data_IF_340893400841
#
_entry.id   IF_340893400841
#
_cell.length_a   1.000
_cell.length_b   1.000
_cell.length_c   1.000
_cell.angle_alpha   90.00
_cell.angle_beta   90.00
_cell.angle_gamma   90.00
#
_symmetry.space_group_name_H-M   'P 1'
#
loop_
_entity.id
_entity.type
_entity.pdbx_description
1 polymer ?
#
# COMPACT_ATOMS: atom_id res chain seq x y z
N UNK A 1 18.73 -11.73 5.69
CA UNK A 1 17.40 -12.01 6.25
C UNK A 1 16.72 -12.28 7.54
N UNK A 2 17.69 -13.19 8.19
CA UNK A 2 17.74 -13.15 9.76
C UNK A 2 17.31 -12.22 10.50
N UNK A 3 18.09 -11.13 10.93
CA UNK A 3 17.77 -9.95 11.29
C UNK A 3 16.30 -9.29 10.71
N UNK A 4 15.98 -9.40 9.50
CA UNK A 4 14.96 -9.02 9.20
C UNK A 4 13.45 -9.43 9.98
N UNK A 5 13.83 -10.78 9.67
CA UNK A 5 12.47 -11.28 10.18
C UNK A 5 12.30 -11.32 11.50
N UNK A 6 13.42 -11.20 13.00
CA UNK A 6 13.34 -10.91 13.87
C UNK A 6 12.51 -9.74 13.68
N UNK A 7 12.84 -8.39 13.14
CA UNK A 7 12.21 -7.79 13.57
C UNK A 7 10.25 -7.62 12.85
N UNK A 8 10.48 -8.20 11.99
CA UNK A 8 9.07 -8.83 11.41
C UNK A 8 8.14 -9.18 12.61
N UNK A 9 9.03 -10.27 13.21
CA UNK A 9 8.33 -11.09 13.81
C UNK A 9 7.89 -10.48 15.48
N UNK A 10 9.18 -8.97 15.74
CA UNK A 10 8.37 -8.34 17.02
C UNK A 10 7.23 -7.31 16.58
N UNK A 11 7.81 -6.52 15.59
CA UNK A 11 6.68 -5.52 14.95
C UNK A 11 5.23 -6.26 15.27
N UNK A 12 5.06 -8.00 14.50
CA UNK A 12 3.85 -8.81 14.81
C UNK A 12 3.45 -8.71 15.91
N UNK A 13 4.58 -9.20 17.20
CA UNK A 13 3.85 -9.42 18.53
C UNK A 13 3.52 -7.93 19.01
N UNK A 14 4.11 -7.02 18.69
CA UNK A 14 3.83 -5.68 19.38
C UNK A 14 2.10 -5.35 18.55
N UNK A 15 1.71 -5.31 17.10
CA UNK A 15 1.06 -5.77 17.19
C UNK A 15 -0.42 -6.31 17.08
N UNK A 16 -0.08 -7.71 17.93
CA UNK A 16 -0.81 -8.44 18.70
C UNK A 16 -1.72 -8.37 19.82
N UNK A 17 -0.67 -6.96 20.89
CA UNK A 17 -0.82 -6.45 21.59
C UNK A 17 -2.11 -5.43 21.57
N UNK A 18 -2.62 -4.73 20.49
CA UNK A 18 -4.09 -4.32 20.06
C UNK A 18 -4.83 -5.14 20.07
N UNK A 19 -5.68 -4.95 20.69
CA UNK A 19 -7.32 -5.57 20.69
C UNK A 19 -7.98 -5.66 19.49
N UNK A 20 -7.52 -4.65 18.84
CA UNK A 20 -8.77 -4.54 17.41
C UNK A 20 -7.41 -5.20 16.07
N UNK A 21 -6.28 -5.63 16.44
CA UNK A 21 -5.74 -5.99 15.29
C UNK A 21 -5.90 -6.98 14.79
N UNK A 22 -6.41 -7.91 15.75
CA UNK A 22 -6.55 -9.35 15.25
C UNK A 22 -7.89 -9.46 14.25
N UNK A 23 -9.47 -8.11 14.19
CA UNK A 23 -9.93 -8.20 13.76
C UNK A 23 -9.43 -7.57 12.13
N UNK A 24 -9.01 -6.27 12.29
CA UNK A 24 -8.39 -5.63 10.97
C UNK A 24 -7.19 -6.43 9.95
N UNK A 25 -6.80 -7.59 10.93
CA UNK A 25 -6.02 -8.46 10.18
C UNK A 25 -6.44 -9.33 9.18
N UNK A 26 -7.95 -9.46 9.55
CA UNK A 26 -8.81 -10.28 8.35
C UNK A 26 -8.61 -9.43 7.10
N UNK A 27 -9.10 -7.94 7.47
CA UNK A 27 -9.28 -7.23 5.84
C UNK A 27 -7.80 -6.73 5.69
N UNK A 28 -6.52 -7.16 5.67
CA UNK A 28 -5.50 -6.39 4.96
C UNK A 28 -5.32 -6.37 3.65
N UNK A 29 -5.38 -7.06 2.73
CA UNK A 29 -5.70 -6.69 1.80
C UNK A 29 -6.33 -6.30 0.97
N UNK A 30 -7.43 -5.62 1.33
CA UNK A 30 -9.15 -5.06 1.50
C UNK A 30 -8.54 -3.51 1.52
N UNK A 31 -7.55 -3.43 3.09
CA UNK A 31 -7.19 -2.29 3.31
C UNK A 31 -6.06 -1.84 2.22
N UNK A 32 -5.17 -2.44 2.28
CA UNK A 32 -4.13 -2.45 0.67
C UNK A 32 -4.55 -2.17 -0.54
N UNK A 33 -5.28 -3.28 -1.27
CA UNK A 33 -5.78 -2.55 -2.62
C UNK A 33 -6.52 -1.84 -2.95
N UNK A 34 -7.68 -1.93 -1.37
CA UNK A 34 -9.07 -0.82 -1.63
C UNK A 34 -8.58 0.49 -1.58
N UNK A 35 -7.47 0.67 -0.37
CA UNK A 35 -7.00 2.18 -0.60
C UNK A 35 -6.34 3.00 -1.82
N UNK A 36 -5.65 1.81 -2.48
CA UNK A 36 -4.94 1.73 -3.74
C UNK A 36 -5.89 2.02 -4.93
N UNK A 37 -7.21 1.34 -4.85
CA UNK A 37 -8.16 1.01 -5.81
C UNK A 37 -9.33 2.42 -5.50
N UNK A 38 -9.62 3.09 -4.53
CA UNK A 38 -10.02 4.45 -4.58
C UNK A 38 -9.33 5.76 -4.86
N UNK A 39 -7.86 5.45 -4.01
CA UNK A 39 -6.84 6.59 -4.76
C UNK A 39 -6.65 6.51 -6.56
N UNK A 40 -6.93 5.62 -7.10
CA UNK A 40 -6.65 5.56 -8.52
C UNK A 40 -7.95 6.25 -9.16
N UNK A 41 -9.11 5.62 -8.54
CA UNK A 41 -10.49 5.76 -8.62
C UNK A 41 -10.51 7.21 -8.85
N UNK A 42 -10.28 7.91 -7.81
CA UNK A 42 -10.08 9.49 -7.69
C UNK A 42 -9.18 9.75 -8.93
N UNK A 43 -8.23 9.51 -9.27
CA UNK A 43 -7.15 10.06 -10.38
C UNK A 43 -7.96 10.02 -11.82
N UNK A 44 -8.66 8.66 -12.06
CA UNK A 44 -9.32 8.22 -13.16
C UNK A 44 -10.73 9.71 -13.33
N UNK A 45 -11.31 10.01 -12.36
CA UNK A 45 -12.05 10.62 -12.34
C UNK A 45 -12.10 12.03 -12.59
N UNK A 46 -11.51 12.48 -12.49
CA UNK A 46 -10.32 14.01 -12.21
C UNK A 46 -9.91 14.28 -13.70
N UNK A 47 -9.63 12.76 -14.01
CA UNK A 47 -8.61 12.86 -15.80
C UNK A 47 -9.84 13.07 -16.63
N UNK A 48 -10.87 12.01 -16.67
CA UNK A 48 -12.28 12.02 -17.52
C UNK A 48 -13.44 12.90 -17.56
N UNK A 49 -13.36 13.45 -16.11
CA UNK A 49 -14.84 14.12 -15.62
C UNK A 49 -14.90 15.58 -16.41
N UNK A 50 -15.86 15.79 -16.47
CA UNK A 50 -16.19 17.50 -17.04
C UNK A 50 -15.80 18.75 -15.75
N UNK A 51 -15.53 19.50 -15.90
CA UNK A 51 -15.19 20.20 -14.93
C UNK A 51 -16.45 20.58 -13.95
N UNK A 52 -17.98 20.94 -14.88
CA UNK A 52 -19.25 20.51 -13.90
C UNK A 52 -19.33 19.65 -13.02
N UNK A 53 -18.47 18.18 -12.96
CA UNK A 53 -18.75 17.38 -12.11
C UNK A 53 -17.37 17.75 -10.71
N UNK A 54 -16.64 19.07 -10.38
CA UNK A 54 -16.14 19.15 -9.43
C UNK A 54 -16.90 19.21 -8.16
N UNK A 55 -17.46 19.51 -8.08
CA UNK A 55 -18.56 19.70 -7.00
C UNK A 55 -18.51 18.81 -5.86
N UNK A 56 -19.25 17.71 -6.98
CA UNK A 56 -19.01 16.15 -6.38
C UNK A 56 -18.36 15.13 -6.14
N UNK A 57 -17.02 15.75 -7.00
CA UNK A 57 -15.65 15.23 -6.34
C UNK A 57 -14.82 15.85 -5.24
N UNK A 58 -15.28 17.13 -5.37
CA UNK A 58 -14.60 17.74 -4.09
C UNK A 58 -15.31 17.04 -2.35
N UNK A 59 -17.01 17.07 -2.90
CA UNK A 59 -17.70 16.46 -1.81
C UNK A 59 -17.63 14.88 -1.26
N UNK A 60 -17.35 13.97 -2.32
CA UNK A 60 -16.64 12.81 -2.17
C UNK A 60 -15.11 12.41 -1.69
N UNK A 61 -14.32 13.09 -2.42
CA UNK A 61 -12.86 13.13 -1.64
C UNK A 61 -12.15 13.91 -0.80
N UNK A 62 -13.14 15.00 -0.72
CA UNK A 62 -12.29 16.24 0.35
C UNK A 62 -13.56 16.52 1.67
N UNK A 63 -14.89 16.68 1.62
CA UNK A 63 -15.70 16.23 2.37
C UNK A 63 -16.18 15.07 3.47
N UNK A 64 -15.60 14.26 2.68
CA UNK A 64 -16.43 12.50 3.34
C UNK A 64 -15.14 12.14 3.35
N UNK A 65 -13.68 12.83 3.27
CA UNK A 65 -12.46 13.14 3.06
C UNK A 65 -12.01 11.20 2.34
N UNK A 66 -12.95 11.01 1.27
CA UNK A 66 -12.38 9.84 0.89
C UNK A 66 -11.39 9.29 0.29
N UNK A 67 -10.41 10.50 -0.19
CA UNK A 67 -8.85 10.15 -0.79
C UNK A 67 -7.84 10.21 1.01
N UNK A 68 -8.28 10.72 1.53
CA UNK A 68 -7.36 10.59 3.15
C UNK A 68 -7.65 9.26 3.61
N UNK A 69 -8.65 8.85 3.72
CA UNK A 69 -9.13 7.83 4.67
C UNK A 69 -8.49 6.53 3.55
N UNK A 70 -8.21 6.71 2.11
CA UNK A 70 -7.91 5.56 1.23
C UNK A 70 -6.22 5.71 1.65
N UNK A 71 -5.85 6.79 1.78
CA UNK A 71 -4.59 6.68 2.00
C UNK A 71 -4.09 6.03 3.03
N UNK A 72 -5.17 6.23 4.35
CA UNK A 72 -4.56 5.80 5.91
C UNK A 72 -4.98 4.48 5.69
N UNK A 73 -6.22 3.70 4.74
CA UNK A 73 -6.12 2.29 4.61
C UNK A 73 -4.91 1.53 3.91
N UNK A 74 -4.66 2.33 2.91
CA UNK A 74 -3.37 1.48 2.04
C UNK A 74 -1.92 1.62 3.52
N UNK A 75 -1.95 2.54 4.09
CA UNK A 75 -0.69 2.03 5.01
C UNK A 75 -1.01 1.49 5.71
N UNK A 76 -2.32 1.56 6.34
CA UNK A 76 -2.52 -0.03 7.47
C UNK A 76 -2.59 -0.94 7.49
N UNK A 77 -2.76 -1.03 5.35
CA UNK A 77 -2.68 -2.18 4.96
C UNK A 77 -1.46 -3.04 4.86
N UNK A 78 -0.55 -1.86 4.42
CA UNK A 78 0.56 -2.60 4.17
C UNK A 78 1.12 -2.54 5.09
N UNK A 79 1.58 -2.09 6.29
CA UNK A 79 1.91 -2.39 7.93
C UNK A 79 1.40 -3.98 7.77
N UNK A 80 0.02 -4.03 8.28
CA UNK A 80 -0.82 -5.13 8.54
C UNK A 80 -0.17 -6.16 7.91
N UNK A 81 0.15 -6.10 6.09
CA UNK A 81 0.18 -7.32 5.28
C UNK A 81 1.57 -7.20 5.29
N UNK A 82 2.74 -6.61 6.10
CA UNK A 82 3.86 -6.67 6.17
C UNK A 82 4.45 -8.13 7.64
N UNK A 83 3.08 -8.23 8.27
CA UNK A 83 2.88 -9.27 8.98
C UNK A 83 2.43 -9.89 9.18
N UNK A 84 1.72 -10.02 8.21
CA UNK A 84 0.39 -11.33 7.68
C UNK A 84 1.54 -12.47 6.96
N UNK A 85 0.34 -13.59 6.55
CA UNK A 85 0.57 -14.53 5.60
C UNK A 85 0.96 -13.99 4.10
N UNK A 86 -0.17 -12.68 3.76
CA UNK A 86 0.05 -12.08 2.61
C UNK A 86 1.24 -11.67 1.81
N UNK A 87 2.27 -11.11 2.53
CA UNK A 87 3.62 -10.40 2.54
C UNK A 87 4.06 -10.47 0.80
N UNK A 88 3.64 -11.60 0.52
CA UNK A 88 4.06 -12.01 -1.23
C UNK A 88 3.47 -10.95 -2.03
N UNK A 89 2.56 -10.37 -1.70
CA UNK A 89 1.27 -9.13 -2.14
C UNK A 89 1.98 -7.81 -2.17
N UNK A 90 2.58 -7.98 -1.17
CA UNK A 90 2.60 -6.02 -0.62
C UNK A 90 3.69 -5.61 -1.47
N UNK A 91 4.70 -6.24 -2.51
CA UNK A 91 5.80 -5.32 -3.67
C UNK A 91 5.11 -4.92 -4.40
N UNK A 92 4.07 -5.32 -5.22
CA UNK A 92 2.96 -5.53 -5.87
C UNK A 92 2.23 -4.11 -5.89
N UNK A 93 1.57 -3.99 -4.64
CA UNK A 93 0.91 -2.52 -3.81
C UNK A 93 1.48 -1.45 -4.06
N UNK A 94 3.10 -1.64 -3.15
CA UNK A 94 4.12 -0.86 -3.61
C UNK A 94 4.59 0.01 -4.47
N UNK A 95 4.27 -0.93 -5.33
CA UNK A 95 5.19 -0.87 -7.28
C UNK A 95 3.85 -0.15 -7.43
N UNK A 96 2.20 -0.26 -7.39
CA UNK A 96 1.14 0.08 -7.57
C UNK A 96 1.22 1.56 -7.18
N UNK A 97 1.25 1.91 -6.00
CA UNK A 97 1.11 3.09 -5.22
C UNK A 97 2.27 4.36 -6.18
N UNK A 98 3.60 3.51 -6.41
CA UNK A 98 4.62 4.45 -7.19
C UNK A 98 4.06 5.00 -8.71
N UNK A 99 3.30 4.07 -9.17
CA UNK A 99 2.75 4.42 -10.44
C UNK A 99 1.29 5.15 -9.76
N UNK A 100 1.01 5.37 -9.16
CA UNK A 100 -0.43 5.96 -8.98
C UNK A 100 0.11 7.91 -8.36
N UNK A 101 1.12 7.62 -7.80
CA UNK A 101 1.86 8.59 -7.60
C UNK A 101 2.04 9.68 -8.46
N UNK A 102 2.85 9.17 -9.30
CA UNK A 102 3.27 9.60 -10.95
C UNK A 102 2.09 9.85 -12.13
N UNK A 103 1.02 9.34 -12.08
CA UNK A 103 -0.13 8.78 -12.82
C UNK A 103 -0.50 10.32 -12.42
N UNK A 104 -0.80 11.15 -13.95
CA UNK A 104 -0.82 10.67 -15.27
C UNK A 104 -0.05 10.65 -16.24
N UNK A 105 1.54 11.01 -15.50
CA UNK A 105 2.98 10.81 -16.04
C UNK A 105 2.84 12.70 -16.82
N UNK A 106 1.79 13.41 -16.90
CA UNK A 106 2.04 14.41 -17.57
C UNK A 106 2.53 15.83 -16.60
N UNK A 107 2.63 15.86 -15.36
CA UNK A 107 3.73 16.98 -14.93
C UNK A 107 4.21 16.35 -13.26
N UNK A 108 5.45 15.33 -13.80
CA UNK A 108 5.91 14.58 -13.07
C UNK A 108 7.31 15.76 -12.34
N UNK A 109 6.95 16.02 -10.83
CA UNK A 109 7.66 17.44 -10.28
C UNK A 109 8.17 16.05 -9.47
N UNK A 110 9.87 16.41 -8.82
CA UNK A 110 10.89 16.06 -7.48
C UNK A 110 9.93 15.64 -6.83
N UNK A 111 8.72 16.46 -6.34
CA UNK A 111 7.43 15.99 -5.07
C UNK A 111 7.32 14.59 -5.01
N UNK A 112 6.83 14.80 -6.56
CA UNK A 112 6.33 13.74 -6.75
C UNK A 112 6.96 11.96 -7.02
N UNK A 113 8.46 12.20 -7.65
CA UNK A 113 9.38 11.34 -8.04
C UNK A 113 9.99 10.70 -6.71
N UNK A 114 10.56 11.41 -5.73
CA UNK A 114 11.20 11.11 -4.37
C UNK A 114 9.83 10.05 -3.78
N UNK A 115 8.90 10.33 -4.01
CA UNK A 115 7.96 9.43 -2.75
C UNK A 115 7.78 8.05 -3.55
N UNK A 116 7.27 8.18 -5.01
CA UNK A 116 7.66 7.04 -5.98
C UNK A 116 8.78 6.44 -5.90
N UNK A 117 10.19 6.75 -6.07
CA UNK A 117 11.04 5.57 -5.86
C UNK A 117 11.18 5.30 -4.30
N UNK A 118 10.95 6.05 -3.39
CA UNK A 118 10.71 5.33 -2.22
C UNK A 118 9.93 4.28 -1.93
N UNK A 119 8.69 4.54 -2.37
CA UNK A 119 7.85 2.93 -2.51
C UNK A 119 8.17 1.90 -3.51
N UNK A 120 8.88 2.47 -4.92
CA UNK A 120 10.00 1.64 -5.55
C UNK A 120 10.81 0.29 -5.38
N UNK A 121 11.50 1.34 -4.24
CA UNK A 121 12.66 0.74 -3.48
C UNK A 121 12.57 -0.50 -2.13
N UNK A 122 11.34 -0.09 -1.90
CA UNK A 122 10.47 -0.77 -0.68
C UNK A 122 10.15 -1.64 -1.24
N UNK A 123 9.55 -1.57 -2.78
CA UNK A 123 8.69 -2.96 -2.74
C UNK A 123 9.80 -3.96 -3.70
N UNK A 124 11.00 -3.23 -4.01
CA UNK A 124 12.10 -4.20 -4.21
C UNK A 124 12.96 -4.78 -3.25
N UNK A 125 13.04 -4.18 -2.01
CA UNK A 125 13.17 -4.59 -1.51
C UNK A 125 12.66 -6.21 -0.46
N UNK A 126 11.42 -5.38 -0.28
CA UNK A 126 10.07 -6.61 0.17
C UNK A 126 10.32 -7.96 -0.79
N UNK A 127 10.15 -7.70 -1.63
CA UNK A 127 10.43 -8.67 -3.13
C UNK A 127 11.32 -9.52 -3.25
N UNK A 128 12.33 -8.69 -2.73
CA UNK A 128 13.40 -9.58 -2.47
C UNK A 128 13.81 -10.59 -1.50
N UNK A 129 13.06 -9.96 -0.61
CA UNK A 129 12.79 -10.84 1.07
C UNK A 129 12.07 -12.15 0.69
N UNK A 130 10.87 -11.55 -0.04
CA UNK A 130 10.23 -12.69 0.25
C UNK A 130 10.17 -14.23 -1.10
N UNK A 131 11.33 -13.29 -1.90
CA UNK A 131 11.33 -14.17 -2.97
C UNK A 131 12.61 -15.30 -2.25
N UNK A 132 13.73 -14.88 -1.42
CA UNK A 132 14.40 -15.48 -0.28
C UNK A 132 14.16 -16.51 0.92
N UNK A 133 13.02 -15.95 1.28
CA UNK A 133 12.65 -16.72 2.56
C UNK A 133 11.31 -18.15 1.26
N UNK A 134 11.41 -18.02 0.11
CA UNK A 134 10.19 -18.83 -0.08
C UNK A 134 10.96 -20.17 -0.81
N UNK A 135 12.35 -19.28 -1.29
CA UNK A 135 13.62 -20.38 -1.64
C UNK A 135 14.03 -21.23 -0.40
N UNK A 136 14.11 -20.71 0.39
CA UNK A 136 14.53 -21.50 2.56
C UNK A 136 13.20 -22.16 2.52
N UNK A 137 12.22 -22.43 2.40
CA UNK A 137 10.74 -22.72 2.58
C UNK A 137 10.64 -24.40 1.43
N UNK A 138 11.05 -24.06 -0.15
CA UNK A 138 11.13 -24.99 -1.10
C UNK A 138 12.41 -26.30 -1.05
N UNK A 139 13.73 -25.50 -0.22
CA UNK A 139 14.82 -26.08 0.03
C UNK A 139 14.76 -26.86 1.31
N UNK A 140 14.32 -28.41 1.22
CA UNK A 140 14.92 -29.66 1.45
C UNK A 140 14.60 -30.87 0.67
N UNK A 141 15.48 -31.75 1.18
CA UNK A 141 16.58 -31.86 -0.16
C UNK A 141 16.86 -31.76 -1.63
#
# INVERSE_FOLDING_TARGET
>A
MQQFWVVLQELRKWFESFGWYRQLRKYDMQLLFGGLGVGFLYEILILILPYQSTSGLITLFYTIPLLALAHQAFLLGAWLTLTSGNIKYLPYALWLEAVLIIFPFSHITLAGLIPAAVYALLGYFVFKYTATAYVDKSGTP
#
